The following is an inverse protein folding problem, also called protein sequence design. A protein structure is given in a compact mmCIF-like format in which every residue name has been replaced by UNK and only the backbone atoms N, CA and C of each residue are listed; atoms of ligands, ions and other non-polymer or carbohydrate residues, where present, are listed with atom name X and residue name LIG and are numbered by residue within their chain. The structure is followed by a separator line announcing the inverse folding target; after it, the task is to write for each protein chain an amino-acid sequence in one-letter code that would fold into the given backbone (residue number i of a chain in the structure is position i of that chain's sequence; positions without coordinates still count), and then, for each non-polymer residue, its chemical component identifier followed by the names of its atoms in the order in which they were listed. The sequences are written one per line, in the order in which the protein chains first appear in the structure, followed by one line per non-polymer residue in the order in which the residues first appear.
data_IF_245368060062
#
_entry.id   IF_245368060062
#
_cell.length_a   1.000
_cell.length_b   1.000
_cell.length_c   1.000
_cell.angle_alpha   90.00
_cell.angle_beta   90.00
_cell.angle_gamma   90.00
#
_symmetry.space_group_name_H-M   'P 1'
#
loop_
_entity.id
_entity.type
_entity.pdbx_description
1 polymer ?
#
# COMPACT_ATOMS: atom_id res chain seq x y z
N UNK A 1 -1.87 15.17 -17.22
CA UNK A 1 -0.26 15.56 -17.38
C UNK A 1 0.11 15.12 -16.08
N UNK A 2 -0.06 15.88 -15.34
CA UNK A 2 -0.10 15.60 -14.15
C UNK A 2 0.04 14.22 -13.31
N UNK A 3 -0.56 13.24 -13.26
CA UNK A 3 -0.55 12.17 -13.20
C UNK A 3 0.52 11.00 -13.64
N UNK A 4 0.86 11.42 -15.64
CA UNK A 4 1.99 11.14 -16.04
C UNK A 4 3.40 11.06 -15.64
N UNK A 5 3.64 12.47 -15.32
CA UNK A 5 5.05 13.19 -14.14
C UNK A 5 5.16 12.43 -13.04
N UNK A 6 3.92 12.12 -12.46
CA UNK A 6 4.06 11.74 -11.12
C UNK A 6 4.52 10.13 -10.85
N UNK A 7 3.64 9.63 -11.78
CA UNK A 7 3.84 7.82 -12.08
C UNK A 7 5.60 7.53 -12.32
N UNK A 8 6.41 8.96 -12.88
CA UNK A 8 7.67 8.91 -13.54
C UNK A 8 8.35 8.87 -12.20
N UNK A 9 7.90 9.87 -11.78
CA UNK A 9 8.72 10.14 -10.06
C UNK A 9 9.12 8.66 -9.32
N UNK A 10 7.74 8.32 -9.34
CA UNK A 10 7.42 6.99 -8.34
C UNK A 10 8.13 5.71 -8.54
N UNK A 11 8.48 5.36 -10.17
CA UNK A 11 9.40 4.70 -10.58
C UNK A 11 10.60 5.25 -10.93
N UNK A 12 11.13 5.81 -10.90
CA UNK A 12 12.61 6.67 -10.48
C UNK A 12 12.81 6.16 -9.50
N UNK A 13 11.90 6.58 -8.21
CA UNK A 13 12.30 6.44 -6.84
C UNK A 13 11.77 5.34 -5.91
N UNK A 14 10.87 4.24 -6.26
CA UNK A 14 10.50 3.37 -5.45
C UNK A 14 10.14 1.70 -6.44
N UNK A 15 9.92 0.67 -5.78
CA UNK A 15 9.93 -0.25 -7.03
C UNK A 15 8.92 -0.17 -7.13
N UNK A 16 7.99 -0.59 -8.50
CA UNK A 16 7.13 -0.97 -8.49
C UNK A 16 6.72 -2.68 -8.57
N UNK A 17 5.79 -3.21 -7.82
CA UNK A 17 5.56 -4.48 -7.54
C UNK A 17 4.45 -4.91 -9.10
N UNK A 18 5.42 -6.14 -10.05
CA UNK A 18 5.00 -6.66 -10.84
C UNK A 18 4.18 -7.86 -10.52
N UNK A 19 3.17 -8.14 -11.36
CA UNK A 19 2.44 -9.34 -10.86
C UNK A 19 3.59 -10.27 -12.53
N UNK A 20 3.07 -11.57 -11.65
CA UNK A 20 4.10 -12.64 -12.37
C UNK A 20 3.95 -13.51 -13.76
N UNK A 21 2.32 -12.43 -13.81
CA UNK A 21 1.68 -13.53 -15.09
C UNK A 21 1.44 -11.94 -15.52
N UNK A 22 1.91 -11.84 -16.86
CA UNK A 22 1.57 -10.34 -17.91
C UNK A 22 -0.04 -10.74 -17.74
N UNK A 23 -0.61 -11.66 -18.31
CA UNK A 23 -2.00 -12.01 -18.41
C UNK A 23 -2.85 -11.32 -17.65
N UNK A 24 -2.90 -11.14 -16.62
CA UNK A 24 -3.38 -10.67 -15.55
C UNK A 24 -3.33 -9.32 -15.24
N UNK A 25 -2.53 -8.58 -15.78
CA UNK A 25 -2.19 -7.06 -14.93
C UNK A 25 -3.44 -6.18 -15.41
N UNK A 26 -3.90 -5.81 -14.10
CA UNK A 26 -4.77 -4.93 -14.64
C UNK A 26 -3.75 -3.30 -14.63
N UNK A 27 -4.38 -3.00 -15.94
CA UNK A 27 -3.17 -1.27 -16.26
C UNK A 27 -3.81 -0.44 -15.64
N UNK A 28 -5.34 -0.35 -14.97
CA UNK A 28 -5.54 0.72 -13.62
C UNK A 28 -5.08 0.55 -12.66
N UNK A 29 -4.54 -0.55 -11.70
CA UNK A 29 -3.74 -0.75 -10.76
C UNK A 29 -2.24 -1.18 -10.67
N UNK A 30 -2.12 -0.18 -9.71
CA UNK A 30 -0.19 0.06 -9.60
C UNK A 30 -0.23 -0.07 -7.82
N UNK A 31 0.95 -0.51 -7.55
CA UNK A 31 1.53 -0.37 -6.22
C UNK A 31 2.92 0.00 -6.24
N UNK A 32 3.14 0.83 -5.58
CA UNK A 32 4.90 1.01 -5.49
C UNK A 32 5.05 0.85 -4.16
N UNK A 33 6.44 0.39 -3.57
CA UNK A 33 6.90 0.32 -2.24
C UNK A 33 8.05 1.28 -2.19
N UNK A 34 8.12 1.87 -1.17
CA UNK A 34 9.59 2.93 -0.96
C UNK A 34 10.29 1.61 -0.48
N UNK A 35 11.71 2.38 -0.51
CA UNK A 35 12.95 1.30 -0.27
C UNK A 35 12.72 0.61 0.73
N UNK A 36 12.60 2.09 2.10
CA UNK A 36 12.83 1.02 3.15
C UNK A 36 11.44 0.17 4.07
N UNK A 37 10.50 0.11 2.92
CA UNK A 37 9.21 -0.62 2.61
C UNK A 37 9.98 -2.49 2.52
N UNK A 38 10.74 -2.24 1.42
CA UNK A 38 11.17 -3.18 0.80
C UNK A 38 11.92 -4.14 1.75
N UNK A 39 13.47 -3.01 1.63
CA UNK A 39 14.15 -3.87 3.03
C UNK A 39 13.28 -4.40 4.34
N UNK A 40 12.24 -3.66 5.11
CA UNK A 40 11.46 -4.28 5.69
C UNK A 40 10.50 -5.54 4.92
N UNK A 41 10.12 -5.46 4.18
CA UNK A 41 9.46 -6.74 3.83
C UNK A 41 10.38 -7.38 3.81
N UNK A 42 11.39 -7.86 2.79
CA UNK A 42 12.05 -8.72 2.68
C UNK A 42 13.45 -9.38 3.65
N UNK A 43 13.46 -8.33 4.75
CA UNK A 43 14.19 -8.90 6.14
C UNK A 43 13.53 -9.15 7.06
N UNK A 44 11.83 -8.48 7.29
CA UNK A 44 11.09 -9.42 8.64
C UNK A 44 10.20 -10.35 8.05
N UNK A 45 9.61 -10.27 6.89
CA UNK A 45 8.77 -11.34 6.30
C UNK A 45 9.43 -12.50 5.91
N UNK A 46 10.11 -12.20 4.98
CA UNK A 46 11.02 -13.84 4.82
C UNK A 46 11.72 -14.31 5.53
N UNK A 47 11.97 -14.50 6.96
CA UNK A 47 12.13 -14.81 7.89
C UNK A 47 10.86 -15.79 9.31
N UNK A 48 9.78 -15.05 9.10
CA UNK A 48 8.61 -15.49 9.59
C UNK A 48 8.37 -16.86 9.20
N UNK A 49 8.26 -17.95 9.83
CA UNK A 49 7.37 -18.93 9.61
C UNK A 49 5.79 -18.89 9.63
N UNK A 50 4.75 -19.43 9.25
CA UNK A 50 3.22 -19.42 9.62
C UNK A 50 3.07 -19.57 10.83
N UNK A 51 2.12 -18.66 11.22
CA UNK A 51 1.93 -18.00 12.95
C UNK A 51 0.18 -19.05 13.42
N UNK A 52 -0.63 -18.25 12.62
CA UNK A 52 -1.94 -18.73 12.50
C UNK A 52 -2.47 -18.93 11.46
N UNK A 53 -2.01 -18.20 10.24
CA UNK A 53 -2.59 -18.26 8.99
C UNK A 53 -2.00 -19.89 7.98
N UNK A 54 -2.79 -20.17 7.06
CA UNK A 54 -2.92 -21.31 6.25
C UNK A 54 -1.06 -21.08 5.53
N UNK A 55 -1.04 -19.80 5.05
CA UNK A 55 0.15 -19.62 4.53
C UNK A 55 1.36 -18.07 5.53
N UNK A 56 2.68 -18.68 5.13
CA UNK A 56 3.34 -17.25 6.08
C UNK A 56 3.13 -15.69 5.72
N UNK A 57 3.18 -14.82 6.62
CA UNK A 57 3.18 -13.38 6.37
C UNK A 57 4.01 -12.86 5.20
N UNK A 58 4.94 -13.41 4.40
CA UNK A 58 5.20 -13.07 3.55
C UNK A 58 4.50 -13.56 2.14
N UNK A 59 3.96 -15.12 2.16
CA UNK A 59 3.27 -14.85 0.99
C UNK A 59 1.72 -14.73 1.47
N UNK A 60 1.19 -14.09 2.50
CA UNK A 60 -0.11 -13.16 2.54
C UNK A 60 0.31 -11.85 1.89
N UNK A 61 1.45 -10.99 1.78
CA UNK A 61 1.75 -9.87 1.35
C UNK A 61 1.56 -10.09 -0.20
N UNK A 62 2.18 -10.96 -1.04
CA UNK A 62 2.11 -11.22 -2.12
C UNK A 62 0.94 -11.81 -3.12
N UNK A 63 0.28 -12.55 -2.03
CA UNK A 63 -1.07 -13.20 -2.95
C UNK A 63 -1.98 -11.92 -2.65
N UNK A 64 -2.09 -10.80 -1.99
CA UNK A 64 -3.15 -9.38 -1.74
C UNK A 64 -2.20 -8.96 -2.52
N UNK A 65 -0.94 -8.27 -2.79
CA UNK A 65 -0.35 -7.69 -3.86
C UNK A 65 -0.88 -7.84 -5.79
N UNK A 66 -0.46 -9.30 -5.55
CA UNK A 66 -0.85 -10.02 -6.75
C UNK A 66 -2.11 -10.06 -7.32
N UNK A 67 -3.55 -10.20 -6.05
CA UNK A 67 -4.34 -9.94 -6.50
C UNK A 67 -4.69 -8.43 -6.69
N UNK A 68 -4.61 -7.13 -6.05
CA UNK A 68 -4.65 -5.98 -6.08
C UNK A 68 -4.31 -5.75 -7.43
N UNK A 69 -2.98 -5.86 -8.01
CA UNK A 69 -2.64 -5.58 -9.37
C UNK A 69 -3.14 -5.97 -10.53
N UNK A 70 -3.34 -7.49 -10.50
CA UNK A 70 -3.58 -8.56 -11.19
C UNK A 70 -4.99 -9.21 -11.19
N UNK A 71 -6.09 -8.45 -10.01
CA UNK A 71 -7.52 -8.80 -10.69
C UNK A 71 -8.44 -7.78 -10.42
N UNK A 72 -8.56 -7.40 -11.19
CA UNK A 72 -10.22 -6.02 -12.01
C UNK A 72 -11.10 -6.50 -11.44
N UNK A 73 -11.47 -7.44 -11.27
CA UNK A 73 -12.59 -8.16 -10.48
C UNK A 73 -12.33 -8.29 -8.53
N UNK A 74 -11.31 -8.44 -8.32
CA UNK A 74 -11.61 -7.95 -6.72
C UNK A 74 -11.70 -6.29 -6.26
N UNK A 75 -12.24 -7.41 -4.93
CA UNK A 75 -12.84 -6.46 -4.07
C UNK A 75 -12.26 -5.95 -2.88
N UNK A 76 -11.93 -5.09 -2.40
CA UNK A 76 -11.02 -4.96 -1.40
C UNK A 76 -11.28 -3.67 -0.55
N UNK A 77 -12.98 -3.65 -0.33
CA UNK A 77 -13.37 -2.77 0.36
C UNK A 77 -13.11 -2.94 1.47
N UNK A 78 -12.98 -4.04 2.31
CA UNK A 78 -12.84 -4.09 3.85
C UNK A 78 -11.33 -4.31 4.24
N UNK A 79 -10.37 -4.15 2.98
CA UNK A 79 -9.09 -4.46 3.93
C UNK A 79 -8.50 -3.09 3.44
N UNK A 80 -9.13 -2.05 3.10
CA UNK A 80 -8.57 -0.81 3.72
C UNK A 80 -9.18 -0.05 3.87
N UNK A 81 -8.43 0.56 5.34
CA UNK A 81 -9.11 1.70 6.50
C UNK A 81 -8.77 3.03 6.12
N UNK A 82 -9.16 4.10 5.89
CA UNK A 82 -8.93 4.81 6.50
C UNK A 82 -8.18 5.72 7.77
N UNK A 83 -7.64 6.10 7.92
CA UNK A 83 -6.86 6.14 9.40
C UNK A 83 -7.35 7.67 9.64
N UNK A 84 -7.46 8.69 8.88
CA UNK A 84 -7.66 10.25 8.95
C UNK A 84 -8.62 10.52 8.12
N UNK A 85 -9.38 10.35 8.13
CA UNK A 85 -10.91 10.54 7.06
C UNK A 85 -10.65 11.90 7.00
N UNK A 86 -10.24 12.99 7.49
CA UNK A 86 -10.65 13.95 7.66
C UNK A 86 -9.38 15.31 7.23
N UNK A 87 -8.42 14.63 6.80
CA UNK A 87 -7.11 15.18 6.87
C UNK A 87 -5.79 14.29 5.34
N UNK A 88 -4.88 13.83 6.06
CA UNK A 88 -4.07 13.02 5.66
C UNK A 88 -3.89 12.51 4.73
N UNK A 89 -4.99 11.59 4.47
CA UNK A 89 -5.46 10.85 3.74
C UNK A 89 -4.88 9.46 3.13
N UNK A 90 -4.15 8.90 4.41
CA UNK A 90 -3.40 7.81 5.11
C UNK A 90 -4.45 6.58 5.27
N UNK A 91 -4.17 5.45 4.79
CA UNK A 91 -4.78 4.27 4.47
C UNK A 91 -3.98 3.01 5.24
N UNK A 92 -4.52 2.25 5.84
CA UNK A 92 -4.30 1.18 6.44
C UNK A 92 -4.84 0.06 5.29
N UNK A 93 -4.07 -0.71 4.88
CA UNK A 93 -4.06 -2.38 4.09
C UNK A 93 -3.70 -3.26 5.32
N UNK A 94 -4.95 -4.08 5.10
CA UNK A 94 -5.07 -5.30 6.38
C UNK A 94 -5.59 -6.36 5.69
N UNK A 95 -4.29 -6.84 5.37
CA UNK A 95 -3.62 -8.54 5.34
C UNK A 95 -4.03 -9.39 6.89
N UNK A 96 -4.04 -10.42 6.66
CA UNK A 96 -4.33 -11.63 7.57
C UNK A 96 -3.36 -11.26 9.41
N UNK A 97 -2.38 -11.34 8.40
CA UNK A 97 -0.94 -11.04 9.63
C UNK A 97 -0.87 -9.50 9.39
N UNK A 98 -0.46 -8.75 8.46
CA UNK A 98 -0.06 -7.89 8.58
C UNK A 98 -0.69 -6.34 8.03
N UNK A 99 -0.14 -5.40 8.76
CA UNK A 99 -0.71 -4.06 8.43
C UNK A 99 0.23 -3.41 7.87
N UNK A 100 -0.23 -2.75 6.65
CA UNK A 100 0.62 -1.99 5.43
C UNK A 100 -0.05 -0.54 5.43
N UNK A 101 1.08 0.64 5.73
CA UNK A 101 0.19 2.17 5.89
C UNK A 101 0.88 3.04 4.35
N UNK A 102 -0.02 3.61 4.01
CA UNK A 102 0.16 4.24 2.92
C UNK A 102 -0.72 5.37 2.40
N UNK A 103 -0.88 5.68 1.10
CA UNK A 103 -2.07 6.02 0.49
C UNK A 103 -1.84 6.47 -1.27
N UNK A 104 -3.16 6.42 -1.25
CA UNK A 104 -3.70 6.44 -2.59
C UNK A 104 -3.18 7.85 -3.37
N UNK A 105 -2.68 7.65 -4.79
CA UNK A 105 -1.63 8.83 -5.66
C UNK A 105 -3.33 9.11 -6.12
N UNK A 106 -3.72 8.35 -7.08
CA UNK A 106 -5.04 8.82 -7.56
C UNK A 106 -5.45 6.73 -7.39
N UNK A 107 -7.41 6.70 -7.92
CA UNK A 107 -7.66 5.63 -7.78
C UNK A 107 -6.86 4.75 -8.44
N UNK A 108 -6.89 3.52 -7.76
CA UNK A 108 -6.07 2.19 -8.40
C UNK A 108 -4.09 2.56 -7.91
N UNK A 109 -3.90 3.18 -7.84
CA UNK A 109 -2.12 3.24 -7.34
C UNK A 109 -2.08 3.66 -6.40
N UNK A 110 -1.95 2.46 -5.34
CA UNK A 110 -1.20 2.70 -3.98
C UNK A 110 0.10 2.91 -3.27
N UNK A 111 0.33 3.84 -2.60
CA UNK A 111 2.12 3.62 -2.17
C UNK A 111 2.33 3.23 -0.94
N UNK A 112 2.69 1.92 -0.76
CA UNK A 112 3.03 1.48 0.55
C UNK A 112 4.50 2.28 1.12
N UNK A 113 4.33 2.18 2.36
CA UNK A 113 5.22 3.18 3.45
C UNK A 113 5.75 2.27 4.29
N UNK A 114 4.93 1.54 5.01
CA UNK A 114 5.65 1.20 6.42
C UNK A 114 4.76 0.02 6.28
N UNK A 115 5.58 -0.83 6.85
CA UNK A 115 4.55 -2.47 7.43
C UNK A 115 5.28 -3.11 8.56
N UNK A 116 4.01 -3.25 9.50
CA UNK A 116 4.13 -4.11 11.19
C UNK A 116 2.98 -5.37 11.00
N UNK A 117 3.74 -6.29 11.54
CA UNK A 117 2.64 -7.42 12.35
C UNK A 117 1.27 -7.22 12.99
N UNK A 118 0.36 -7.76 12.50
CA UNK A 118 -0.68 -7.09 13.26
C UNK A 118 -0.79 -7.33 14.94
N UNK A 119 0.13 -8.80 15.12
CA UNK A 119 0.27 -8.51 16.42
C UNK A 119 0.94 -7.80 17.35
N UNK A 120 1.89 -7.10 16.35
CA UNK A 120 2.99 -5.95 17.24
C UNK A 120 2.17 -4.48 17.05
N UNK A 121 0.85 -4.23 16.33
CA UNK A 121 0.33 -2.89 15.91
C UNK A 121 -0.80 -3.15 17.17
N UNK A 122 -0.95 -4.23 17.58
CA UNK A 122 -2.32 -4.40 18.17
C UNK A 122 -2.34 -3.60 19.82
N UNK A 123 -3.15 -2.86 20.16
CA UNK A 123 -2.96 -1.98 21.36
C UNK A 123 -1.64 -0.96 21.45
N UNK A 124 -1.04 -0.35 20.20
CA UNK A 124 -0.54 0.56 20.09
C UNK A 124 -1.11 1.59 19.27
N UNK A 125 -0.46 2.82 19.62
CA UNK A 125 -1.20 3.89 18.67
C UNK A 125 -0.54 3.80 17.22
N UNK A 126 -1.62 4.08 16.23
CA UNK A 126 -0.90 4.29 14.88
C UNK A 126 -0.22 5.65 14.45
N UNK A 127 -0.20 6.26 15.16
CA UNK A 127 0.32 7.64 15.05
C UNK A 127 1.53 7.70 14.75
N UNK A 128 2.98 7.07 14.48
CA UNK A 128 4.01 6.89 14.47
C UNK A 128 3.84 6.40 12.88
N UNK A 129 3.17 5.79 12.39
CA UNK A 129 2.83 5.68 11.09
C UNK A 129 2.48 6.40 10.02
N UNK A 130 0.96 6.79 10.70
CA UNK A 130 0.62 8.11 10.07
C UNK A 130 1.70 9.39 9.68
N UNK A 131 2.29 10.05 10.59
CA UNK A 131 3.78 10.69 10.66
C UNK A 131 4.50 10.42 9.71
N UNK A 132 4.69 9.07 9.78
CA UNK A 132 6.18 8.83 8.50
C UNK A 132 5.14 8.41 7.00
N UNK A 133 4.50 8.05 6.72
CA UNK A 133 3.55 8.20 5.41
C UNK A 133 3.33 9.79 5.16
N UNK A 134 2.77 10.54 6.04
CA UNK A 134 2.90 12.16 6.04
C UNK A 134 3.88 12.47 5.35
N UNK A 135 5.26 12.25 6.26
CA UNK A 135 6.71 13.07 5.98
C UNK A 135 7.33 12.32 4.75
N UNK A 136 6.83 11.22 4.46
CA UNK A 136 7.56 10.94 3.01
C UNK A 136 7.00 11.25 2.05
N UNK A 137 5.25 11.42 2.03
CA UNK A 137 4.93 12.05 1.06
C UNK A 137 5.23 13.68 0.38
N UNK A 138 5.25 14.27 1.63
CA UNK A 138 5.66 15.95 1.23
C UNK A 138 7.13 15.91 1.23
N UNK A 139 8.19 15.00 1.67
CA UNK A 139 9.30 14.55 0.76
C UNK A 139 9.49 14.68 -0.59
N UNK A 140 8.42 13.95 -1.43
CA UNK A 140 8.40 13.64 -2.70
C UNK A 140 8.17 14.22 -4.00
N UNK A 141 7.45 15.46 -3.61
CA UNK A 141 6.98 16.93 -3.63
C UNK A 141 6.70 16.35 -5.25
N UNK A 142 5.63 15.78 -5.42
CA UNK A 142 4.58 15.41 -6.11
C UNK A 142 3.71 16.39 -6.62
N UNK A 143 2.94 16.59 -8.18
CA UNK A 143 2.64 17.57 -8.72
C UNK A 143 1.36 17.48 -7.67
N UNK A 144 0.16 18.33 -7.22
CA UNK A 144 -1.03 18.60 -6.63
C UNK A 144 -2.05 17.88 -7.78
N UNK A 145 -3.25 17.22 -7.53
CA UNK A 145 -3.31 16.59 -6.13
C UNK A 145 -2.34 15.46 -6.17
N UNK A 146 -1.70 15.19 -4.93
CA UNK A 146 -0.65 13.98 -4.73
C UNK A 146 -0.98 13.34 -3.96
N UNK A 147 -2.47 13.17 -3.57
CA UNK A 147 -3.50 12.14 -3.09
C UNK A 147 -5.07 12.42 -3.50
N UNK A 148 -6.03 10.95 -3.53
CA UNK A 148 -7.23 11.41 -3.51
C UNK A 148 -7.88 11.44 -2.20
N UNK A 149 -8.73 12.71 -1.75
CA UNK A 149 -9.08 13.05 -1.07
C UNK A 149 -10.37 12.33 -0.59
N UNK A 150 -10.07 12.15 0.90
CA UNK A 150 -10.88 11.51 1.52
C UNK A 150 -12.89 11.30 1.26
N UNK A 151 -13.16 12.22 1.02
CA UNK A 151 -14.64 12.24 0.08
C UNK A 151 -15.00 11.49 -0.47
N UNK A 152 -13.80 11.28 -1.23
CA UNK A 152 -14.48 9.82 -2.14
C UNK A 152 -14.14 8.34 -1.37
N UNK A 153 -15.19 7.73 -1.36
CA UNK A 153 -15.33 6.11 -0.57
C UNK A 153 -14.12 5.24 -1.17
N UNK A 154 -14.22 4.49 -0.35
CA UNK A 154 -13.18 3.19 -0.36
C UNK A 154 -13.03 3.01 -1.83
N UNK A 155 -14.42 2.56 -2.39
CA UNK A 155 -14.70 1.90 -3.38
C UNK A 155 -15.12 2.39 -4.47
N UNK A 156 -14.32 3.77 -4.63
CA UNK A 156 -14.17 4.99 -5.95
C UNK A 156 -12.14 5.03 -5.59
N UNK A 157 -11.56 4.44 -5.14
CA UNK A 157 -10.14 4.29 -4.88
C UNK A 157 -9.57 3.16 -5.81
N UNK A 158 -10.70 1.94 -5.05
CA UNK A 158 -10.04 0.58 -5.82
C UNK A 158 -10.52 0.21 -7.37
#
# INVERSE_FOLDING_TARGET
MATQCNLKILKDRFYEWEVLTDENACPCRKLFLINEFEDWYHRELTTLKKDRGIISPKYQVIAFFDEFVGNINAKFVSDFQNLNPQGDDVYEMRITDVRIFGWFLIPGVFIAVSGVLKREAKGKSLKPYLKKVIKVREGLKLHQPDSVRSKVGIHELL
#
